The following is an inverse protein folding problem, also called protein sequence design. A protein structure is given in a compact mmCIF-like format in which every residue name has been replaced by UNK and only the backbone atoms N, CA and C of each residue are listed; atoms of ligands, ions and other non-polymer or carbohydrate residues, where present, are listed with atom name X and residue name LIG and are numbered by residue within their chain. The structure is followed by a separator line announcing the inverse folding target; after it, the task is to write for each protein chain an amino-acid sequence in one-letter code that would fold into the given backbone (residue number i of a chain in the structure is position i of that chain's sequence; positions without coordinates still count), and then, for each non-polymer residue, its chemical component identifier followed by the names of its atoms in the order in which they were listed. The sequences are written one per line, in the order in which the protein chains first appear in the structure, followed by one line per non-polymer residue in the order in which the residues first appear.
data_IF_087266775023
#
_entry.id   IF_087266775023
#
_cell.length_a   1.000
_cell.length_b   1.000
_cell.length_c   1.000
_cell.angle_alpha   90.00
_cell.angle_beta   90.00
_cell.angle_gamma   90.00
#
_symmetry.space_group_name_H-M   'P 1'
#
loop_
_entity.id
_entity.type
_entity.pdbx_description
1 polymer ?
#
# COMPACT_ATOMS: atom_id res chain seq x y z
N UNK A 1 3.81 -42.58 23.07
CA UNK A 1 3.22 -41.58 23.57
C UNK A 1 2.85 -40.71 22.14
N UNK A 2 1.41 -40.96 21.43
CA UNK A 2 1.29 -40.47 20.16
C UNK A 2 1.44 -39.52 19.82
N UNK A 3 2.16 -38.59 19.05
CA UNK A 3 1.92 -37.17 18.57
C UNK A 3 0.42 -36.51 18.99
N UNK A 4 -0.96 -37.63 18.11
CA UNK A 4 -1.80 -37.13 18.12
C UNK A 4 -2.89 -37.09 19.68
N UNK A 5 -1.76 -38.17 20.26
CA UNK A 5 -2.30 -38.34 22.13
C UNK A 5 -2.27 -37.00 22.81
N UNK A 6 -1.11 -36.31 22.59
CA UNK A 6 -0.49 -34.91 23.20
C UNK A 6 -1.09 -33.95 22.80
N UNK A 7 -1.23 -33.59 21.72
CA UNK A 7 -2.47 -32.67 21.35
C UNK A 7 -3.43 -32.81 21.65
N UNK A 8 -4.09 -33.98 22.11
CA UNK A 8 -5.42 -33.94 22.60
C UNK A 8 -4.94 -33.36 24.19
N UNK A 9 -4.68 -34.32 24.88
CA UNK A 9 -4.22 -33.51 26.69
C UNK A 9 -3.91 -32.61 26.52
N UNK A 10 -2.98 -32.04 25.61
CA UNK A 10 -2.74 -30.49 25.65
C UNK A 10 -4.00 -29.83 25.60
N UNK A 11 -5.21 -30.35 24.65
CA UNK A 11 -6.26 -29.50 23.87
C UNK A 11 -7.22 -29.51 25.45
N UNK A 12 -7.38 -30.98 26.09
CA UNK A 12 -7.91 -30.83 27.39
C UNK A 12 -7.79 -30.09 28.45
N UNK A 13 -6.88 -30.36 28.80
CA UNK A 13 -5.76 -29.15 29.92
C UNK A 13 -6.21 -27.44 29.52
N UNK A 14 -6.19 -27.46 28.00
CA UNK A 14 -6.32 -25.68 28.14
C UNK A 14 -7.92 -25.42 28.07
N UNK A 15 -8.57 -26.88 27.87
CA UNK A 15 -10.24 -26.77 28.15
C UNK A 15 -10.25 -26.26 29.40
N UNK A 16 -9.59 -27.02 30.52
CA UNK A 16 -9.76 -27.06 31.58
C UNK A 16 -9.35 -25.98 32.33
N UNK A 17 -8.70 -25.47 32.04
CA UNK A 17 -7.81 -23.73 32.32
C UNK A 17 -8.79 -23.08 31.88
N UNK A 18 -9.24 -22.92 30.92
CA UNK A 18 -10.45 -22.10 30.34
C UNK A 18 -11.81 -22.05 31.17
N UNK A 19 -12.56 -23.04 31.48
CA UNK A 19 -13.38 -23.47 32.47
C UNK A 19 -13.41 -22.88 34.05
N UNK A 20 -12.21 -23.08 34.35
CA UNK A 20 -11.95 -22.72 35.86
C UNK A 20 -11.60 -20.74 35.99
N UNK A 21 -10.80 -20.49 34.77
CA UNK A 21 -10.60 -19.06 34.80
C UNK A 21 -11.53 -17.50 34.99
N UNK A 22 -12.58 -18.32 34.55
CA UNK A 22 -14.07 -17.07 35.04
C UNK A 22 -14.61 -16.07 34.12
N UNK A 23 -15.15 -15.47 34.36
CA UNK A 23 -15.73 -14.12 33.21
C UNK A 23 -15.06 -13.58 32.34
N UNK A 24 -13.62 -13.58 32.92
CA UNK A 24 -12.65 -12.46 32.53
C UNK A 24 -12.09 -13.22 31.25
N UNK A 25 -11.86 -14.76 31.41
CA UNK A 25 -10.90 -15.07 30.49
C UNK A 25 -12.16 -15.60 29.11
N UNK A 26 -13.61 -15.53 29.22
CA UNK A 26 -14.86 -15.24 28.22
C UNK A 26 -14.81 -14.15 27.52
N UNK A 27 -14.62 -12.96 27.96
CA UNK A 27 -14.21 -12.17 27.54
C UNK A 27 -12.86 -12.27 27.16
N UNK A 28 -11.95 -12.59 27.16
CA UNK A 28 -10.44 -12.41 26.69
C UNK A 28 -10.09 -12.93 25.33
N UNK A 29 -11.39 -14.22 25.45
CA UNK A 29 -11.14 -15.28 24.63
C UNK A 29 -11.96 -14.48 23.20
N UNK A 30 -13.18 -14.47 23.56
CA UNK A 30 -14.19 -13.22 22.77
C UNK A 30 -13.16 -11.93 21.91
N UNK A 31 -12.85 -11.54 22.62
CA UNK A 31 -11.92 -10.16 21.83
C UNK A 31 -10.34 -10.57 20.93
N UNK A 32 -9.89 -11.88 21.82
CA UNK A 32 -8.76 -12.67 20.64
C UNK A 32 -9.32 -12.90 19.66
N UNK A 33 -10.56 -13.97 19.64
CA UNK A 33 -11.25 -14.17 18.17
C UNK A 33 -11.42 -12.95 17.70
N UNK A 34 -11.87 -11.91 17.94
CA UNK A 34 -12.60 -10.75 17.01
C UNK A 34 -11.12 -10.07 16.65
N UNK A 35 -10.26 -10.18 17.48
CA UNK A 35 -8.84 -9.62 16.92
C UNK A 35 -8.12 -10.69 15.76
N UNK A 36 -8.13 -11.69 16.44
CA UNK A 36 -7.70 -12.72 14.76
C UNK A 36 -8.93 -12.90 13.38
N UNK A 37 -9.93 -12.76 13.93
CA UNK A 37 -10.97 -11.85 12.56
C UNK A 37 -10.46 -10.93 11.76
N UNK A 38 -10.22 -10.09 12.28
CA UNK A 38 -9.82 -8.62 12.20
C UNK A 38 -8.11 -8.90 11.27
N UNK A 39 -7.81 -9.87 12.07
CA UNK A 39 -6.15 -9.80 11.14
C UNK A 39 -6.27 -10.81 10.22
N UNK A 40 -7.34 -11.73 9.81
CA UNK A 40 -6.99 -12.81 8.68
C UNK A 40 -8.09 -11.98 7.74
N UNK A 41 -9.20 -11.26 7.93
CA UNK A 41 -9.66 -10.65 7.25
C UNK A 41 -8.26 -9.31 6.60
N UNK A 42 -8.03 -8.46 7.16
CA UNK A 42 -6.71 -7.75 6.91
C UNK A 42 -5.47 -8.19 5.56
N UNK A 43 -5.38 -9.51 6.07
CA UNK A 43 -4.53 -10.09 5.43
C UNK A 43 -4.58 -10.39 4.18
N UNK A 44 -6.17 -11.35 4.17
CA UNK A 44 -6.96 -11.17 2.70
C UNK A 44 -7.03 -10.42 1.64
N UNK A 45 -7.13 -8.90 2.55
CA UNK A 45 -7.14 -7.87 2.03
C UNK A 45 -6.34 -7.34 1.50
N UNK A 46 -4.67 -7.40 2.00
CA UNK A 46 -3.60 -6.74 1.94
C UNK A 46 -3.16 -7.42 0.61
N UNK A 47 -2.81 -9.22 0.64
CA UNK A 47 -2.47 -9.85 0.16
C UNK A 47 -2.91 -9.65 -1.87
N UNK A 48 -4.63 -9.63 -1.66
CA UNK A 48 -5.40 -9.15 -2.94
C UNK A 48 -4.51 -7.72 -3.82
N UNK A 49 -4.66 -7.16 -3.01
CA UNK A 49 -3.77 -5.35 -3.43
C UNK A 49 -2.45 -5.42 -3.76
N UNK A 50 -1.87 -6.59 -2.98
CA UNK A 50 0.04 -6.42 -3.16
C UNK A 50 0.43 -7.71 -4.36
N UNK A 51 -0.81 -7.89 -4.73
CA UNK A 51 -0.53 -9.23 -6.29
C UNK A 51 0.51 -8.36 -7.43
N UNK A 52 0.33 -7.37 -7.61
CA UNK A 52 1.21 -6.91 -8.77
C UNK A 52 1.92 -6.11 -8.24
N UNK A 53 3.23 -6.10 -8.80
CA UNK A 53 4.28 -4.91 -8.42
C UNK A 53 4.02 -4.17 -9.16
N UNK A 54 4.72 -2.96 -8.42
CA UNK A 54 4.97 -1.31 -8.87
C UNK A 54 5.72 -1.58 -10.75
N UNK A 55 6.81 -2.16 -10.32
CA UNK A 55 7.59 -2.39 -11.31
C UNK A 55 6.78 -2.64 -12.70
N UNK A 56 5.87 -3.94 -12.56
CA UNK A 56 5.08 -4.46 -13.33
C UNK A 56 4.22 -3.40 -14.26
N UNK A 57 3.64 -2.97 -12.96
CA UNK A 57 2.44 -2.10 -13.53
C UNK A 57 3.64 -0.48 -14.31
N UNK A 58 4.12 -0.34 -14.06
CA UNK A 58 5.21 1.06 -14.86
C UNK A 58 5.74 0.03 -15.97
N UNK A 59 5.84 -0.85 -16.01
CA UNK A 59 6.30 -1.26 -17.42
C UNK A 59 5.52 -1.26 -18.40
N UNK A 60 4.21 -1.54 -17.81
CA UNK A 60 2.60 -1.78 -18.58
C UNK A 60 2.43 -0.21 -19.31
N UNK A 61 2.24 0.50 -18.19
CA UNK A 61 2.25 1.93 -18.40
C UNK A 61 3.15 2.59 -19.67
N UNK A 62 4.23 2.34 -19.30
CA UNK A 62 5.14 3.09 -20.22
C UNK A 62 4.93 2.67 -21.61
N UNK A 63 5.00 1.09 -21.85
CA UNK A 63 4.86 0.49 -23.23
C UNK A 63 3.29 1.14 -23.78
N UNK A 64 2.21 1.36 -22.78
CA UNK A 64 1.25 1.42 -23.14
C UNK A 64 1.00 3.30 -23.90
N UNK A 65 1.45 4.37 -22.96
CA UNK A 65 2.14 5.11 -23.06
C UNK A 65 3.02 5.57 -24.63
N UNK A 66 3.86 4.47 -25.17
CA UNK A 66 4.71 4.66 -26.37
C UNK A 66 3.78 4.12 -27.61
N UNK A 67 3.01 3.66 -26.91
CA UNK A 67 2.11 2.95 -28.52
C UNK A 67 1.02 3.78 -28.54
N UNK A 68 0.14 4.25 -27.39
CA UNK A 68 -1.36 4.84 -27.33
C UNK A 68 -1.61 6.15 -26.77
N UNK A 69 -0.28 6.39 -26.14
CA UNK A 69 -0.51 7.67 -25.40
C UNK A 69 -1.73 7.52 -23.82
N UNK A 70 -1.89 8.38 -22.91
CA UNK A 70 -2.58 8.49 -22.09
C UNK A 70 -3.65 7.83 -22.11
N UNK A 71 -4.68 7.74 -22.87
CA UNK A 71 -6.06 7.09 -23.23
C UNK A 71 -5.62 5.84 -23.13
N UNK A 72 -4.61 4.94 -23.60
CA UNK A 72 -4.10 3.60 -23.98
C UNK A 72 -3.54 2.70 -22.26
N UNK A 73 -2.93 3.82 -22.18
CA UNK A 73 -2.34 3.42 -20.84
C UNK A 73 -3.24 3.40 -19.19
N UNK A 74 -4.30 4.17 -19.48
CA UNK A 74 -5.52 4.18 -18.72
C UNK A 74 -5.87 2.95 -18.67
N UNK A 75 -6.17 2.51 -19.76
CA UNK A 75 -7.18 1.12 -20.31
C UNK A 75 -6.28 -0.05 -19.85
N UNK A 76 -4.87 0.08 -19.70
CA UNK A 76 -4.19 -1.12 -19.46
C UNK A 76 -3.86 -0.83 -17.98
N UNK A 77 -4.19 -0.07 -16.99
CA UNK A 77 -4.37 -0.08 -16.00
C UNK A 77 -5.06 -0.28 -14.95
N UNK A 78 -6.41 0.26 -15.86
CA UNK A 78 -7.94 -0.14 -15.65
C UNK A 78 -8.10 -1.53 -15.37
N UNK A 79 -7.50 -2.65 -16.00
CA UNK A 79 -7.63 -3.90 -15.10
C UNK A 79 -6.97 -4.19 -13.99
N UNK A 80 -6.31 -3.30 -13.41
CA UNK A 80 -5.34 -3.31 -12.38
C UNK A 80 -6.21 -3.21 -11.19
N UNK A 81 -6.62 -3.66 -10.08
CA UNK A 81 -7.64 -3.07 -8.42
C UNK A 81 -6.56 -3.15 -7.64
N UNK A 82 -5.37 -2.42 -7.95
CA UNK A 82 -4.52 -2.21 -6.55
C UNK A 82 -4.34 -0.29 -6.52
N UNK A 83 -4.33 -0.05 -4.75
CA UNK A 83 -3.95 1.13 -4.34
C UNK A 83 -2.82 1.91 -5.74
N UNK A 84 -1.92 1.60 -5.91
CA UNK A 84 -0.74 2.31 -7.32
C UNK A 84 -1.82 2.11 -8.57
N UNK A 85 -2.38 1.02 -8.72
CA UNK A 85 -2.83 1.49 -10.37
C UNK A 85 -3.94 2.41 -9.94
N UNK A 86 -5.17 2.84 -9.44
CA UNK A 86 -5.76 4.00 -8.80
C UNK A 86 -5.64 5.40 -8.75
N UNK A 87 -3.73 5.39 -8.47
CA UNK A 87 -3.20 6.89 -7.80
C UNK A 87 -2.15 6.85 -9.33
N UNK A 88 -1.98 5.87 -10.27
CA UNK A 88 -1.59 6.63 -11.69
C UNK A 88 -2.80 6.66 -12.68
N UNK A 89 -3.76 5.93 -12.36
CA UNK A 89 -4.84 6.08 -13.04
C UNK A 89 -5.63 7.73 -12.92
N UNK A 90 -5.23 8.09 -12.06
CA UNK A 90 -6.35 9.20 -11.73
C UNK A 90 -4.72 10.81 -11.88
N UNK A 91 -3.41 9.84 -11.87
CA UNK A 91 -2.72 11.30 -12.41
C UNK A 91 -2.67 10.76 -13.79
N UNK A 92 -3.03 9.73 -14.98
CA UNK A 92 -3.37 9.36 -15.86
C UNK A 92 -4.52 10.75 -16.37
N UNK A 93 -5.59 10.39 -15.86
CA UNK A 93 -6.75 10.98 -16.05
C UNK A 93 -6.77 12.71 -16.09
N UNK A 94 -6.21 13.31 -15.51
CA UNK A 94 -5.74 14.51 -15.60
C UNK A 94 -4.91 15.19 -16.19
N UNK A 95 -4.29 14.00 -16.79
CA UNK A 95 -3.18 14.06 -18.07
C UNK A 95 -1.80 15.48 -17.59
N UNK A 96 -1.81 16.40 -18.23
CA UNK A 96 -0.64 17.32 -18.06
C UNK A 96 -1.20 18.93 -18.00
N UNK A 97 -2.26 18.69 -16.98
CA UNK A 97 -2.46 19.58 -15.92
C UNK A 97 -1.02 20.18 -15.16
N UNK A 98 -1.42 21.63 -14.77
CA UNK A 98 -0.42 21.92 -13.49
C UNK A 98 0.53 20.99 -12.70
N UNK A 99 1.62 20.84 -12.20
CA UNK A 99 2.34 20.15 -11.93
C UNK A 99 1.52 19.69 -10.02
N UNK A 100 1.43 20.84 -10.20
CA UNK A 100 1.01 21.11 -8.60
C UNK A 100 -0.41 20.53 -8.76
N UNK A 101 -1.48 20.50 -9.58
CA UNK A 101 -2.60 19.95 -9.40
C UNK A 101 -2.65 17.87 -9.22
N UNK A 102 -1.98 17.56 -10.31
CA UNK A 102 -1.49 16.13 -10.59
C UNK A 102 -0.96 15.63 -9.46
N UNK A 103 0.07 16.17 -8.72
CA UNK A 103 0.50 16.04 -7.25
C UNK A 103 -0.59 16.11 -5.68
N UNK A 104 -1.35 17.41 -6.07
CA UNK A 104 -2.63 17.29 -5.25
C UNK A 104 -3.35 16.01 -5.28
N UNK A 105 -3.70 15.55 -6.34
CA UNK A 105 -4.92 14.83 -6.45
C UNK A 105 -4.55 13.62 -6.32
N UNK A 106 -2.84 12.89 -6.78
CA UNK A 106 -2.51 12.03 -6.78
C UNK A 106 -2.68 11.49 -4.71
N UNK A 107 -2.40 12.62 -3.93
CA UNK A 107 -1.62 13.46 -2.63
C UNK A 107 -3.66 12.64 -1.88
N UNK A 108 -4.22 13.05 -3.07
CA UNK A 108 -5.59 13.19 -2.18
C UNK A 108 -6.67 11.70 -2.24
N UNK A 109 -6.48 11.02 -3.54
CA UNK A 109 -6.49 9.77 -3.79
C UNK A 109 -5.21 8.68 -2.67
N UNK A 110 -4.11 9.24 -2.56
CA UNK A 110 -3.47 8.70 -1.25
C UNK A 110 -3.64 8.40 -0.10
N UNK A 111 -4.08 9.78 0.42
CA UNK A 111 -4.85 9.65 1.77
C UNK A 111 -6.18 8.72 1.82
N UNK A 112 -6.96 8.63 1.07
CA UNK A 112 -7.85 7.55 1.08
C UNK A 112 -7.17 6.41 1.08
N UNK A 113 -6.35 5.94 0.26
CA UNK A 113 -6.50 4.45 -0.38
C UNK A 113 -5.32 4.25 1.24
N UNK A 114 -4.51 4.88 1.60
CA UNK A 114 -3.94 4.59 3.06
C UNK A 114 -5.13 4.65 4.27
N UNK A 115 -6.30 5.28 4.16
CA UNK A 115 -7.10 5.13 5.25
C UNK A 115 -7.52 3.60 5.42
N UNK A 116 -7.69 3.35 3.96
CA UNK A 116 -8.65 1.69 3.80
C UNK A 116 -7.79 1.27 4.59
N UNK A 117 -6.29 1.14 4.11
CA UNK A 117 -5.19 0.13 4.33
C UNK A 117 -5.04 0.27 5.74
N UNK A 118 -5.24 1.38 6.11
CA UNK A 118 -5.15 1.51 7.95
C UNK A 118 -5.95 1.33 8.16
N UNK A 119 -7.41 0.83 7.82
CA UNK A 119 -8.78 0.67 8.80
C UNK A 119 -8.33 -0.49 9.76
N UNK A 120 -8.80 -0.57 10.77
CA UNK A 120 -8.57 -2.04 11.54
C UNK A 120 -7.34 -2.44 12.40
N UNK A 121 -6.10 -1.73 11.83
CA UNK A 121 -5.10 -1.71 12.23
C UNK A 121 -4.86 -1.57 13.57
N UNK A 122 -5.40 -0.11 13.61
CA UNK A 122 -5.92 0.49 15.31
C UNK A 122 -6.63 -0.47 16.21
N UNK A 123 -7.54 -1.36 16.03
CA UNK A 123 -8.14 -1.96 16.65
C UNK A 123 -7.78 -3.00 17.00
N UNK A 124 -6.90 -3.92 16.07
CA UNK A 124 -6.04 -4.90 16.23
C UNK A 124 -5.06 -4.62 17.35
N UNK A 125 -4.03 -3.22 17.29
CA UNK A 125 -3.52 -2.86 17.96
C UNK A 125 -3.95 -2.62 19.80
N UNK A 126 -4.88 -2.22 19.37
CA UNK A 126 -5.55 -1.65 20.72
C UNK A 126 -5.73 -3.08 21.77
N UNK A 127 -6.46 -4.33 20.72
CA UNK A 127 -7.04 -5.43 21.35
C UNK A 127 -5.35 -5.93 21.96
N UNK A 128 -4.26 -6.07 21.43
CA UNK A 128 -2.91 -6.58 21.75
C UNK A 128 -2.35 -5.76 23.03
N UNK A 129 -2.42 -4.52 23.44
CA UNK A 129 -2.47 -3.78 24.29
C UNK A 129 -3.42 -4.16 25.31
N UNK A 130 -4.45 -4.25 24.98
CA UNK A 130 -5.69 -4.40 26.37
C UNK A 130 -5.62 -5.35 27.16
N UNK A 131 -5.15 -6.60 26.02
CA UNK A 131 -5.56 -7.93 26.48
C UNK A 131 -4.58 -8.44 27.78
N UNK A 132 -3.31 -8.28 27.58
CA UNK A 132 -2.50 -8.40 28.99
C UNK A 132 -3.04 -7.37 30.37
N UNK A 133 -3.68 -6.28 29.66
CA UNK A 133 -4.38 -5.10 30.89
C UNK A 133 -5.87 -5.87 31.77
N UNK A 134 -5.94 -6.19 30.60
CA UNK A 134 -7.33 -7.08 30.96
C UNK A 134 -6.81 -8.54 31.83
N UNK A 135 -5.89 -9.32 31.77
CA UNK A 135 -5.43 -10.48 32.38
C UNK A 135 -4.88 -9.96 34.03
N UNK A 136 -4.47 -8.88 33.79
CA UNK A 136 -3.99 -7.87 35.60
C UNK A 136 -4.91 -7.84 36.06
N UNK A 137 -6.17 -7.21 35.39
CA UNK A 137 -7.43 -7.09 36.11
C UNK A 137 -8.15 -8.51 36.63
N UNK A 138 -8.14 -9.55 35.50
CA UNK A 138 -8.48 -10.89 36.31
C UNK A 138 -7.70 -11.17 37.85
N UNK A 139 -6.56 -11.12 37.55
CA UNK A 139 -5.57 -11.34 39.02
C UNK A 139 -6.00 -10.31 40.05
N UNK A 140 -6.18 -9.90 40.19
CA UNK A 140 -6.67 -8.61 40.98
C UNK A 140 -8.31 -8.51 41.65
N UNK A 141 -8.85 -9.05 40.67
CA UNK A 141 -10.58 -9.56 41.10
C UNK A 141 -10.40 -11.02 41.68
N UNK A 142 -9.64 -12.04 41.17
CA UNK A 142 -9.57 -13.41 41.71
C UNK A 142 -8.57 -12.84 42.94
N UNK A 143 -7.63 -12.56 43.27
CA UNK A 143 -6.85 -12.42 44.72
C UNK A 143 -8.00 -11.38 45.52
N UNK A 144 -9.07 -10.16 45.25
CA UNK A 144 -10.03 -10.07 46.04
C UNK A 144 -10.75 -10.90 46.68
N UNK A 145 -11.55 -11.62 45.75
CA UNK A 145 -12.49 -13.19 45.95
C UNK A 145 -11.53 -14.20 47.07
N UNK A 146 -10.30 -14.30 47.27
CA UNK A 146 -9.31 -14.81 47.65
C UNK A 146 -9.44 -14.07 49.21
N UNK A 147 -8.73 -12.76 49.20
CA UNK A 147 -8.79 -12.47 50.64
C UNK A 147 -10.26 -11.97 51.72
N UNK A 148 -11.23 -11.70 50.49
CA UNK A 148 -12.38 -11.87 50.92
C UNK A 148 -13.17 -12.83 51.55
N UNK A 149 -12.81 -14.44 51.11
CA UNK A 149 -12.86 -15.50 51.33
C UNK A 149 -12.20 -15.44 53.13
N UNK A 150 -11.12 -15.62 52.66
CA UNK A 150 -10.10 -15.82 54.49
C UNK A 150 -11.03 -14.72 55.21
N UNK A 151 -11.24 -13.88 55.02
CA UNK A 151 -12.02 -12.92 56.53
C UNK A 151 -13.20 -13.61 57.36
N UNK A 152 -13.76 -14.57 55.96
CA UNK A 152 -14.82 -15.49 56.33
C UNK A 152 -14.75 -16.66 57.22
N UNK A 153 -13.67 -17.38 56.14
CA UNK A 153 -13.46 -18.90 56.35
C UNK A 153 -12.44 -19.05 55.72
N UNK A 154 -11.39 -19.94 56.99
CA UNK A 154 -9.88 -19.97 56.82
C UNK A 154 -10.04 -21.35 55.70
N UNK A 155 -10.66 -21.59 54.79
CA UNK A 155 -11.00 -22.86 54.27
C UNK A 155 -9.37 -22.79 53.05
N UNK A 156 -8.98 -23.70 52.65
CA UNK A 156 -7.35 -23.13 52.23
C UNK A 156 -7.97 -23.72 50.72
N UNK A 157 -8.70 -24.66 50.30
CA UNK A 157 -9.05 -24.96 48.88
C UNK A 157 -9.57 -23.85 48.56
N UNK A 158 -10.51 -23.31 49.28
CA UNK A 158 -11.25 -21.52 48.68
C UNK A 158 -9.99 -20.65 48.28
N UNK A 159 -9.06 -20.68 48.76
CA UNK A 159 -8.04 -19.95 48.76
C UNK A 159 -7.00 -19.85 47.44
N UNK A 160 -6.85 -21.58 47.37
CA UNK A 160 -5.89 -21.96 46.28
C UNK A 160 -6.85 -22.07 45.11
N UNK A 161 -7.83 -22.25 44.50
CA UNK A 161 -9.04 -22.07 43.75
C UNK A 161 -9.06 -20.42 43.36
N UNK A 162 -8.90 -19.65 44.22
CA UNK A 162 -9.07 -18.00 43.58
C UNK A 162 -7.59 -17.35 43.13
N UNK A 163 -6.84 -17.95 43.58
CA UNK A 163 -4.91 -18.04 43.08
C UNK A 163 -5.26 -18.36 41.70
N UNK A 164 -5.76 -19.54 41.87
CA UNK A 164 -5.50 -20.73 40.21
C UNK A 164 -6.17 -19.65 39.24
N UNK A 165 -7.27 -19.77 39.47
CA UNK A 165 -8.42 -18.41 38.62
C UNK A 165 -7.28 -16.86 37.96
N UNK A 166 -6.46 -16.56 38.88
CA UNK A 166 -5.77 -15.15 38.78
C UNK A 166 -4.29 -15.41 37.82
N UNK A 167 -3.89 -16.53 38.28
CA UNK A 167 -2.61 -17.31 37.25
C UNK A 167 -3.14 -17.38 35.72
N UNK A 168 -4.50 -17.98 35.47
CA UNK A 168 -5.20 -18.48 34.11
C UNK A 168 -5.24 -17.60 33.64
N UNK A 169 -5.94 -15.87 34.06
CA UNK A 169 -6.57 -15.32 33.31
C UNK A 169 -5.09 -14.35 32.97
N UNK A 170 -4.07 -14.26 33.59
CA UNK A 170 -3.07 -13.61 33.12
C UNK A 170 -2.65 -14.39 32.26
N UNK A 171 -2.22 -15.66 31.40
CA UNK A 171 -1.93 -16.58 30.81
C UNK A 171 -2.27 -16.42 30.12
N UNK A 172 -3.88 -16.28 29.51
CA UNK A 172 -4.61 -16.36 28.77
C UNK A 172 -4.68 -14.92 28.29
N UNK A 173 -4.40 -13.54 28.81
CA UNK A 173 -4.44 -12.14 28.88
C UNK A 173 -3.00 -12.21 27.59
N UNK A 174 -1.58 -13.00 28.21
CA UNK A 174 -0.59 -12.89 27.45
C UNK A 174 -0.58 -13.39 26.33
N UNK A 175 -1.26 -14.61 26.30
CA UNK A 175 -1.51 -15.87 25.15
C UNK A 175 -2.12 -15.11 23.88
N UNK A 176 -2.83 -14.22 24.13
CA UNK A 176 -3.81 -13.36 22.85
C UNK A 176 -3.17 -12.61 22.46
N UNK A 177 -2.08 -11.75 23.58
CA UNK A 177 -1.39 -10.65 22.68
C UNK A 177 -0.26 -11.61 21.62
N UNK A 178 0.17 -12.29 22.22
CA UNK A 178 1.66 -13.05 21.86
C UNK A 178 0.95 -13.72 20.71
N UNK A 179 0.03 -14.29 20.34
CA UNK A 179 -0.77 -14.72 19.43
C UNK A 179 -1.08 -13.68 18.07
N UNK A 180 -1.73 -12.09 18.70
CA UNK A 180 -2.14 -11.55 17.55
C UNK A 180 -0.93 -10.24 16.95
N UNK A 181 -0.02 -10.47 17.86
CA UNK A 181 1.51 -9.71 17.75
C UNK A 181 1.92 -10.01 16.70
N UNK A 182 2.44 -11.24 15.74
CA UNK A 182 2.99 -11.79 14.75
C UNK A 182 2.34 -11.15 13.77
N UNK A 183 0.88 -11.33 13.63
CA UNK A 183 -0.02 -10.85 12.67
C UNK A 183 -0.13 -9.28 12.58
N UNK A 184 0.14 -8.48 13.72
CA UNK A 184 -0.08 -7.60 13.25
C UNK A 184 0.97 -6.54 12.50
N UNK A 185 2.14 -7.03 12.95
CA UNK A 185 3.59 -6.77 12.61
C UNK A 185 3.42 -6.72 11.51
N UNK A 186 3.50 -8.52 10.80
CA UNK A 186 3.30 -8.76 9.36
C UNK A 186 1.67 -7.60 8.47
N UNK A 187 1.08 -7.71 8.69
CA UNK A 187 0.10 -6.75 8.35
C UNK A 187 0.36 -5.07 7.96
N UNK A 188 1.76 -5.05 9.18
CA UNK A 188 2.23 -3.65 9.28
C UNK A 188 3.27 -3.23 7.88
N UNK A 189 4.08 -3.97 8.19
CA UNK A 189 5.10 -4.54 7.14
C UNK A 189 4.70 -4.62 5.77
N UNK A 190 3.28 -5.28 5.60
CA UNK A 190 2.93 -5.32 3.89
C UNK A 190 2.32 -3.64 3.79
N UNK A 191 1.71 -3.37 4.79
CA UNK A 191 1.22 -1.56 4.46
C UNK A 191 2.26 -0.78 4.22
N UNK A 192 3.62 -0.79 5.05
CA UNK A 192 4.92 -0.07 4.78
C UNK A 192 5.14 -0.53 3.10
N UNK A 193 5.43 -1.44 2.76
CA UNK A 193 5.66 -1.70 1.13
C UNK A 193 4.73 -1.37 0.23
N UNK A 194 3.65 -1.14 0.36
CA UNK A 194 2.45 -0.42 -0.29
C UNK A 194 2.95 1.48 -0.22
N UNK A 195 3.24 1.40 0.98
CA UNK A 195 3.30 3.18 0.93
C UNK A 195 5.12 3.58 0.41
N UNK A 196 5.68 2.72 0.32
CA UNK A 196 6.80 3.14 -0.14
C UNK A 196 6.59 3.27 -1.65
N UNK A 197 6.36 1.93 -2.61
CA UNK A 197 5.54 1.93 -3.98
C UNK A 197 5.17 2.93 -4.03
N UNK A 198 4.53 3.91 -3.29
CA UNK A 198 3.36 4.72 -3.90
C UNK A 198 4.17 6.08 -3.69
N UNK A 199 5.35 6.04 -3.08
CA UNK A 199 6.21 7.16 -3.02
C UNK A 199 6.77 7.20 -3.98
N UNK A 200 7.68 6.32 -4.29
CA UNK A 200 8.33 5.84 -5.28
C UNK A 200 7.45 6.17 -6.61
N UNK A 201 6.14 5.85 -7.19
CA UNK A 201 5.53 6.01 -7.82
C UNK A 201 5.04 7.89 -8.37
N UNK A 202 5.00 8.33 -7.06
CA UNK A 202 4.62 9.92 -6.81
C UNK A 202 6.32 10.72 -7.26
N UNK A 203 7.35 10.14 -7.15
CA UNK A 203 8.58 10.58 -7.35
C UNK A 203 9.09 10.21 -8.53
N UNK A 204 8.29 9.48 -9.57
CA UNK A 204 8.51 8.23 -11.09
C UNK A 204 7.41 9.36 -11.70
N UNK A 205 6.45 10.15 -11.47
CA UNK A 205 6.10 11.09 -11.93
C UNK A 205 6.33 12.26 -12.50
N UNK A 206 7.41 12.50 -11.45
CA UNK A 206 8.18 13.98 -12.17
C UNK A 206 9.05 13.44 -13.65
N UNK A 207 8.22 13.07 -13.93
CA UNK A 207 8.64 13.46 -15.77
C UNK A 207 9.90 14.87 -16.20
N UNK A 208 10.23 14.89 -16.27
CA UNK A 208 11.18 16.09 -16.29
C UNK A 208 11.24 16.67 -17.62
N UNK A 209 11.20 15.50 -18.95
CA UNK A 209 10.86 16.31 -20.20
C UNK A 209 11.05 14.77 -20.85
N UNK A 210 10.08 14.77 -22.36
CA UNK A 210 10.05 13.58 -23.13
C UNK A 210 10.96 13.97 -24.49
N UNK A 211 12.00 13.14 -24.49
CA UNK A 211 13.06 12.84 -25.33
C UNK A 211 12.73 13.08 -26.85
N UNK A 212 12.41 13.83 -28.01
CA UNK A 212 11.58 12.70 -29.10
C UNK A 212 13.36 13.15 -30.08
N UNK A 213 13.22 12.03 -31.16
CA UNK A 213 14.04 12.01 -32.21
C UNK A 213 13.44 11.99 -33.47
N UNK A 214 13.50 13.34 -34.40
CA UNK A 214 12.78 13.18 -35.40
C UNK A 214 13.76 13.53 -36.64
N UNK A 215 12.84 13.13 -37.78
CA UNK A 215 13.67 13.45 -39.03
C UNK A 215 13.18 14.28 -39.70
N UNK A 216 13.73 15.34 -40.49
CA UNK A 216 13.14 16.28 -41.32
C UNK A 216 13.78 16.31 -42.51
N UNK A 217 12.80 16.39 -43.53
CA UNK A 217 13.67 16.28 -44.86
C UNK A 217 13.89 17.65 -45.79
N UNK A 218 13.76 19.02 -44.88
CA UNK A 218 14.19 20.09 -45.53
C UNK A 218 14.48 21.17 -44.25
N UNK A 219 15.62 22.33 -44.79
CA UNK A 219 15.64 23.47 -43.82
C UNK A 219 15.70 23.38 -42.33
N UNK A 220 16.85 22.64 -41.94
CA UNK A 220 17.00 22.57 -40.14
C UNK A 220 16.96 23.44 -39.46
N UNK A 221 17.51 24.48 -39.73
CA UNK A 221 17.57 25.81 -38.92
C UNK A 221 16.35 26.33 -39.16
N UNK A 222 15.45 26.81 -40.15
CA UNK A 222 13.96 27.04 -39.79
C UNK A 222 12.89 26.24 -38.98
N UNK A 223 13.29 25.22 -39.02
CA UNK A 223 12.34 23.96 -38.31
C UNK A 223 12.94 23.90 -36.51
N UNK A 224 14.19 24.13 -36.40
CA UNK A 224 14.96 24.74 -34.71
C UNK A 224 13.97 25.67 -34.37
N UNK A 225 14.54 27.42 -35.58
CA UNK A 225 14.00 28.33 -34.76
C UNK A 225 12.60 28.01 -34.69
N UNK A 226 11.65 27.78 -35.41
CA UNK A 226 9.99 27.37 -35.16
C UNK A 226 9.72 26.46 -34.11
N UNK A 227 10.76 25.66 -33.83
CA UNK A 227 10.42 24.72 -32.56
C UNK A 227 10.97 25.26 -31.10
N UNK A 228 12.13 25.99 -31.14
CA UNK A 228 12.77 26.29 -30.29
C UNK A 228 11.08 27.95 -29.44
N UNK A 229 10.76 28.51 -30.58
CA UNK A 229 9.78 29.51 -29.96
C UNK A 229 8.35 28.95 -29.90
N UNK A 230 8.37 27.22 -30.11
CA UNK A 230 7.25 27.24 -30.00
C UNK A 230 6.78 26.91 -27.92
N UNK A 231 5.83 26.95 -27.78
CA UNK A 231 5.45 26.80 -26.14
C UNK A 231 5.38 25.55 -25.87
N UNK A 232 6.53 25.00 -24.89
CA UNK A 232 6.09 23.67 -24.77
C UNK A 232 7.62 22.73 -25.42
N UNK A 233 8.61 23.36 -25.94
CA UNK A 233 9.86 22.80 -26.11
C UNK A 233 10.74 23.35 -25.06
N UNK A 234 11.47 22.85 -24.56
CA UNK A 234 12.55 22.58 -23.78
C UNK A 234 13.98 23.04 -24.12
N UNK A 235 14.53 21.86 -25.69
CA UNK A 235 15.70 21.95 -25.76
C UNK A 235 15.42 21.73 -27.59
N UNK A 236 16.04 21.98 -28.00
CA UNK A 236 16.09 21.55 -29.64
C UNK A 236 17.63 21.14 -30.17
N UNK A 237 18.12 20.26 -30.59
CA UNK A 237 19.44 19.77 -30.67
C UNK A 237 19.48 19.43 -32.43
N UNK A 238 20.45 19.57 -32.90
CA UNK A 238 20.76 18.39 -34.09
C UNK A 238 22.11 17.47 -33.84
N UNK A 239 21.28 16.17 -34.24
CA UNK A 239 21.90 15.01 -34.01
C UNK A 239 22.56 14.65 -35.48
N UNK A 240 23.31 13.13 -35.60
CA UNK A 240 23.95 12.98 -36.76
C UNK A 240 23.86 11.38 -36.73
N UNK A 241 22.36 10.91 -36.83
CA UNK A 241 21.80 9.60 -36.67
C UNK A 241 21.35 8.84 -38.27
N UNK A 242 21.84 8.03 -38.41
CA UNK A 242 21.18 7.28 -39.55
C UNK A 242 19.74 7.77 -40.08
N UNK A 243 19.26 7.96 -38.73
CA UNK A 243 17.31 7.86 -39.05
C UNK A 243 16.74 9.05 -38.51
N UNK A 244 17.85 9.66 -37.99
CA UNK A 244 17.06 10.98 -37.12
C UNK A 244 18.11 11.93 -37.48
N UNK A 245 17.39 13.35 -37.23
CA UNK A 245 18.65 14.57 -38.36
C UNK A 245 18.35 15.85 -36.40
N UNK A 246 17.17 15.57 -35.79
CA UNK A 246 17.00 16.35 -34.70
C UNK A 246 16.72 15.65 -33.48
N UNK A 247 17.14 16.09 -32.28
CA UNK A 247 16.57 15.74 -31.00
C UNK A 247 15.63 16.95 -30.18
N UNK A 248 14.74 16.27 -30.00
CA UNK A 248 14.12 17.71 -29.20
C UNK A 248 13.94 17.01 -27.71
N UNK A 249 14.03 17.58 -26.77
CA UNK A 249 13.82 17.95 -25.17
C UNK A 249 12.10 18.49 -25.33
N UNK A 250 10.95 18.07 -25.02
CA UNK A 250 9.75 18.55 -24.85
C UNK A 250 9.08 18.53 -23.42
N UNK A 251 8.27 19.25 -23.06
CA UNK A 251 7.68 19.31 -21.94
C UNK A 251 6.99 17.88 -22.07
N UNK A 252 6.57 17.15 -21.09
CA UNK A 252 5.48 16.00 -20.70
C UNK A 252 4.31 16.22 -21.67
N UNK A 253 4.09 17.27 -21.72
CA UNK A 253 2.83 17.60 -21.93
C UNK A 253 2.20 18.65 -23.08
N UNK A 254 3.47 18.44 -24.15
CA UNK A 254 3.04 18.32 -25.70
C UNK A 254 2.84 16.79 -26.18
N UNK A 255 1.64 17.33 -26.86
CA UNK A 255 1.56 16.19 -27.42
C UNK A 255 1.59 16.09 -28.95
N UNK A 256 2.50 14.61 -29.32
CA UNK A 256 2.83 14.39 -30.99
C UNK A 256 2.36 15.10 -32.06
N UNK A 257 1.01 15.31 -32.02
CA UNK A 257 -0.03 16.10 -33.12
C UNK A 257 0.47 17.46 -33.07
N UNK A 258 1.00 18.36 -31.76
CA UNK A 258 0.87 19.45 -31.70
C UNK A 258 2.83 19.95 -32.14
N UNK A 259 3.67 18.79 -32.41
CA UNK A 259 5.03 19.14 -33.39
C UNK A 259 4.83 18.95 -34.70
N UNK A 260 4.05 18.07 -34.91
CA UNK A 260 3.63 17.68 -36.32
C UNK A 260 2.42 19.13 -37.07
N UNK A 261 2.05 19.37 -36.40
CA UNK A 261 1.08 20.20 -36.43
C UNK A 261 1.79 21.72 -36.53
N UNK A 262 3.16 21.73 -35.67
CA UNK A 262 4.16 23.09 -35.96
C UNK A 262 4.32 23.02 -37.17
N UNK A 263 5.42 21.63 -36.93
CA UNK A 263 6.71 22.06 -38.65
C UNK A 263 5.64 21.65 -39.96
N UNK A 264 4.44 21.49 -39.88
CA UNK A 264 3.51 21.79 -40.65
C UNK A 264 2.99 22.89 -41.33
N UNK A 265 2.34 23.98 -40.33
CA UNK A 265 2.26 24.79 -40.57
C UNK A 265 3.04 26.01 -40.21
N UNK A 266 4.39 26.08 -39.94
CA UNK A 266 5.80 26.99 -39.82
C UNK A 266 6.38 26.83 -41.05
N UNK A 267 6.49 25.40 -41.17
CA UNK A 267 8.05 25.28 -42.28
C UNK A 267 7.78 24.47 -43.09
N UNK A 268 6.03 24.21 -43.63
CA UNK A 268 5.93 23.44 -44.45
C UNK A 268 6.37 22.09 -45.23
N UNK A 269 7.10 21.72 -43.73
CA UNK A 269 8.03 20.37 -44.06
C UNK A 269 7.39 19.47 -43.60
N UNK A 270 7.80 17.79 -44.30
CA UNK A 270 7.52 16.90 -43.47
C UNK A 270 8.81 16.41 -42.77
N UNK A 271 8.02 15.67 -41.56
CA UNK A 271 8.79 15.04 -40.59
C UNK A 271 8.48 13.39 -40.33
N UNK A 272 9.23 12.94 -39.81
CA UNK A 272 9.03 11.54 -39.47
C UNK A 272 9.16 11.47 -37.73
N UNK A 273 9.01 11.06 -36.71
CA UNK A 273 9.22 10.73 -35.51
C UNK A 273 9.59 9.00 -35.61
N UNK A 274 10.96 9.53 -35.26
CA UNK A 274 11.64 7.87 -35.27
C UNK A 274 11.47 7.48 -33.45
N UNK A 275 11.88 8.44 -32.81
CA UNK A 275 11.85 7.90 -31.06
C UNK A 275 11.28 8.33 -30.47
N UNK A 276 10.45 8.32 -29.29
CA UNK A 276 9.83 9.26 -28.05
C UNK A 276 10.08 8.22 -26.90
N UNK A 277 11.09 8.54 -25.86
CA UNK A 277 10.99 8.21 -24.56
C UNK A 277 11.40 9.63 -23.70
N UNK A 278 10.44 8.82 -22.88
CA UNK A 278 10.42 9.84 -21.17
C UNK A 278 11.57 10.12 -20.72
N UNK A 279 12.50 10.79 -19.84
CA UNK A 279 13.36 11.21 -19.13
C UNK A 279 13.01 11.53 -17.98
N UNK A 280 13.87 11.46 -16.99
CA UNK A 280 13.51 11.91 -15.34
C UNK A 280 14.83 13.13 -15.25
#
# INVERSE_FOLDING_TARGET
MDFLGIIISTFNDVVSMFQSGGIITYILTIIGLYGLFLAIEKIIYLRRASKIDLSEIMIIVNESMAHGGSLEALRAIGNFKTPISRIISEALKIGYRSKSEVEDNMEQVFIVEMGKMMKGLSSLQTIIEIAPLLGLIGTVIGMWYTFKQLGVNSDITLMSNGIYISIITTIFGLAVAIILMPFYTYIKSLIEVQLDNIEIAKKMSNWRYAEMKIWVESDKEEVIEALQEAPGIIKVREIDEEQANLLIDIKPNMLEKGIKTIIRERTDASNRIVESKLRQ
#
